data_IF_481426188405
#
_entry.id   IF_481426188405
#
_cell.length_a   1.000
_cell.length_b   1.000
_cell.length_c   1.000
_cell.angle_alpha   90.00
_cell.angle_beta   90.00
_cell.angle_gamma   90.00
#
_symmetry.space_group_name_H-M   'P 1'
#
loop_
_entity.id
_entity.type
_entity.pdbx_description
1 polymer ?
#
# COMPACT_ATOMS: atom_id res chain seq x y z
N UNK A 1 -20.96 -12.19 4.58
CA UNK A 1 -20.35 -10.69 4.14
C UNK A 1 -18.91 -10.74 4.24
N UNK A 2 -17.93 -10.92 3.12
CA UNK A 2 -16.51 -11.12 3.10
C UNK A 2 -16.38 -8.90 3.08
N UNK A 3 -15.01 -9.33 3.88
CA UNK A 3 -14.14 -7.96 3.70
C UNK A 3 -13.19 -8.24 3.38
N UNK A 4 -12.74 -7.15 2.43
CA UNK A 4 -10.99 -7.08 1.80
C UNK A 4 -10.54 -5.89 2.15
N UNK A 5 -9.48 -6.56 3.09
CA UNK A 5 -8.21 -5.32 3.37
C UNK A 5 -7.06 -5.13 2.38
N UNK A 6 -6.59 -4.17 2.62
CA UNK A 6 -5.12 -3.89 1.74
C UNK A 6 -4.16 -3.11 2.84
N UNK A 7 -3.47 -3.86 2.63
CA UNK A 7 -1.97 -4.14 4.01
C UNK A 7 -1.01 -3.78 2.91
N UNK A 8 -0.10 -2.10 3.20
CA UNK A 8 0.89 -1.22 2.27
C UNK A 8 1.77 -1.35 4.08
N UNK A 9 3.46 -1.91 3.38
CA UNK A 9 4.41 -1.56 4.44
C UNK A 9 5.02 -0.27 3.89
N UNK A 10 5.37 1.10 4.97
CA UNK A 10 6.35 1.84 4.53
C UNK A 10 7.75 1.35 4.34
N UNK A 11 8.42 0.02 4.61
CA UNK A 11 9.52 -0.32 4.14
C UNK A 11 9.80 -0.79 2.72
N UNK A 12 10.91 -0.32 2.17
CA UNK A 12 10.67 -1.29 1.22
C UNK A 12 12.19 -2.33 1.17
N UNK A 13 12.57 -2.61 2.32
CA UNK A 13 13.36 -3.65 2.37
C UNK A 13 13.03 -5.21 2.83
N UNK A 14 13.73 -5.82 2.26
CA UNK A 14 12.64 -7.20 1.56
C UNK A 14 12.47 -8.09 3.15
N UNK A 15 13.32 -8.29 3.96
CA UNK A 15 13.05 -8.48 5.26
C UNK A 15 12.55 -7.61 6.45
N UNK A 16 11.95 -6.43 6.35
CA UNK A 16 11.47 -5.20 6.79
C UNK A 16 10.51 -6.09 7.96
N UNK A 17 10.37 -5.43 9.27
CA UNK A 17 9.62 -6.21 10.38
C UNK A 17 7.65 -5.64 10.14
N UNK A 18 7.95 -4.44 9.06
CA UNK A 18 6.72 -4.18 9.31
C UNK A 18 6.18 -5.20 7.81
N UNK A 19 6.91 -5.58 7.23
CA UNK A 19 6.01 -6.55 6.12
C UNK A 19 5.64 -7.50 6.51
N UNK A 20 6.70 -8.29 7.91
CA UNK A 20 6.64 -9.33 8.53
C UNK A 20 5.18 -9.37 9.35
N UNK A 21 5.05 -7.94 10.03
CA UNK A 21 3.66 -7.80 10.48
C UNK A 21 2.83 -7.69 10.14
N UNK A 22 2.41 -6.98 8.32
CA UNK A 22 1.68 -7.29 7.54
C UNK A 22 1.31 -8.81 7.36
N UNK A 23 2.26 -9.52 7.00
CA UNK A 23 2.07 -11.11 6.64
C UNK A 23 1.90 -11.63 7.78
N UNK A 24 1.84 -11.55 9.16
CA UNK A 24 1.62 -12.64 10.37
C UNK A 24 -0.40 -11.87 10.54
N UNK A 25 -0.43 -10.41 10.59
CA UNK A 25 -2.03 -10.05 10.36
C UNK A 25 -2.88 -10.66 9.22
N UNK A 26 -1.84 -11.01 8.01
CA UNK A 26 -3.22 -11.54 6.88
C UNK A 26 -3.25 -13.29 7.43
N UNK A 27 -2.18 -14.00 8.31
CA UNK A 27 -2.26 -15.34 8.30
C UNK A 27 -3.14 -15.54 9.62
N UNK A 28 -3.71 -14.45 10.04
CA UNK A 28 -4.91 -14.71 11.31
C UNK A 28 -5.98 -13.59 11.39
N UNK A 29 -6.66 -13.44 10.31
CA UNK A 29 -7.62 -12.62 10.26
C UNK A 29 -8.84 -13.31 10.26
N UNK A 30 -9.97 -13.01 10.73
CA UNK A 30 -11.25 -13.42 11.11
C UNK A 30 -11.93 -13.92 9.46
N UNK A 31 -12.46 -15.24 9.88
CA UNK A 31 -13.49 -15.78 8.85
C UNK A 31 -14.12 -14.42 7.90
N UNK A 32 -13.86 -14.41 6.79
CA UNK A 32 -14.30 -13.61 6.12
C UNK A 32 -14.13 -12.43 5.70
N UNK A 33 -12.57 -12.50 5.79
CA UNK A 33 -11.90 -11.10 6.08
C UNK A 33 -10.68 -11.91 5.30
N UNK A 34 -10.04 -11.14 4.19
CA UNK A 34 -9.02 -10.95 3.51
C UNK A 34 -7.92 -9.88 3.14
N UNK A 35 -6.99 -9.98 2.97
CA UNK A 35 -5.93 -8.96 3.31
C UNK A 35 -5.03 -9.55 1.59
N UNK A 36 -4.94 -8.56 1.38
CA UNK A 36 -4.02 -8.17 -0.02
C UNK A 36 -2.90 -7.28 0.58
N UNK A 37 -1.05 -7.65 0.18
CA UNK A 37 -0.04 -6.50 0.91
C UNK A 37 -0.27 -5.78 -0.46
N UNK A 38 -0.09 -4.76 -0.23
CA UNK A 38 0.85 -4.10 -1.93
C UNK A 38 2.19 -3.87 -2.01
N UNK A 39 2.64 -4.30 -2.74
CA UNK A 39 3.59 -3.92 -2.86
C UNK A 39 4.39 -2.67 -3.82
N UNK A 40 5.26 -2.00 -3.13
CA UNK A 40 5.46 -0.55 -3.55
C UNK A 40 6.72 -0.69 -3.94
N UNK A 41 7.83 -1.64 -3.81
CA UNK A 41 9.23 -1.54 -4.34
C UNK A 41 9.31 -0.91 -5.86
N UNK A 42 8.56 -0.72 -6.67
CA UNK A 42 8.19 -0.20 -8.16
C UNK A 42 7.60 0.17 -8.74
N UNK A 43 6.79 0.95 -7.37
CA UNK A 43 6.31 2.30 -7.42
C UNK A 43 7.17 3.52 -7.75
N UNK A 44 7.09 4.45 -8.83
CA UNK A 44 8.36 5.46 -8.90
C UNK A 44 7.55 6.81 -7.94
N UNK A 45 8.19 7.41 -8.19
CA UNK A 45 8.29 8.80 -7.64
C UNK A 45 6.86 9.22 -8.14
N UNK A 46 6.32 10.11 -7.35
CA UNK A 46 4.81 11.28 -8.18
C UNK A 46 5.43 12.12 -9.16
N UNK A 47 4.66 12.06 -10.12
CA UNK A 47 5.03 12.90 -11.49
C UNK A 47 3.63 13.47 -12.07
N UNK A 48 2.95 14.71 -12.08
CA UNK A 48 2.08 14.95 -12.70
C UNK A 48 2.19 15.52 -13.55
N UNK A 49 3.76 15.05 -14.69
CA UNK A 49 3.77 15.72 -16.11
C UNK A 49 3.66 14.17 -16.49
N UNK A 50 3.49 12.97 -15.61
CA UNK A 50 3.30 11.96 -16.92
C UNK A 50 2.00 12.00 -17.46
N UNK A 51 1.69 11.45 -18.94
CA UNK A 51 0.45 11.50 -19.57
C UNK A 51 -0.22 10.01 -18.96
N UNK A 52 0.39 9.16 -19.15
CA UNK A 52 -0.06 8.11 -18.22
C UNK A 52 0.43 7.11 -16.97
N UNK A 53 -0.58 6.88 -16.25
CA UNK A 53 0.09 6.19 -15.20
C UNK A 53 1.25 4.73 -14.96
N UNK A 54 1.98 5.05 -14.82
CA UNK A 54 3.01 3.45 -14.30
C UNK A 54 2.17 2.66 -14.19
N UNK A 55 1.81 0.91 -14.78
CA UNK A 55 1.61 -0.17 -14.53
C UNK A 55 1.57 -0.43 -12.74
N UNK A 56 3.05 -0.64 -12.31
CA UNK A 56 2.75 -0.68 -10.90
C UNK A 56 1.72 0.48 -9.97
N UNK A 57 1.97 1.51 -10.32
CA UNK A 57 0.82 2.84 -9.81
C UNK A 57 -0.61 2.03 -10.03
N UNK A 58 -1.30 2.37 -11.02
CA UNK A 58 -2.44 1.23 -11.86
C UNK A 58 -2.70 -0.03 -10.76
N UNK A 59 -1.36 -0.85 -10.57
CA UNK A 59 -1.67 -2.33 -9.81
C UNK A 59 -1.93 -1.61 -8.16
N UNK A 60 -1.52 -0.50 -7.89
CA UNK A 60 -1.94 -0.62 -6.60
C UNK A 60 -3.40 0.06 -6.01
N UNK A 61 -3.61 1.22 -7.03
CA UNK A 61 -4.68 2.11 -7.06
C UNK A 61 -5.84 0.72 -7.39
N UNK A 62 -5.70 -0.05 -8.17
CA UNK A 62 -6.66 -1.04 -8.48
C UNK A 62 -7.43 -1.97 -7.25
N UNK A 63 -6.17 -2.33 -6.20
CA UNK A 63 -6.14 -2.94 -4.55
C UNK A 63 -6.71 -2.37 -3.99
N UNK A 64 -6.88 -0.94 -3.90
CA UNK A 64 -7.11 0.37 -3.20
C UNK A 64 -8.56 0.38 -3.37
N UNK A 65 -9.41 0.50 -4.91
CA UNK A 65 -10.48 0.67 -5.43
C UNK A 65 -11.64 -0.23 -4.70
N UNK A 66 -10.69 -1.62 -4.36
CA UNK A 66 -11.16 -2.85 -4.34
C UNK A 66 -11.66 -3.50 -2.63
N UNK A 67 -10.32 -2.62 -2.08
CA UNK A 67 -10.71 -2.79 -0.53
C UNK A 67 -11.76 -1.86 0.63
N UNK A 68 -12.23 -3.06 1.30
CA UNK A 68 -13.21 -2.01 1.91
C UNK A 68 -12.20 -1.42 3.43
N UNK A 69 -10.91 -1.61 3.51
CA UNK A 69 -10.15 -1.49 4.91
C UNK A 69 -8.91 -0.94 4.21
N UNK A 70 -7.83 -0.21 5.19
CA UNK A 70 -6.39 -0.10 4.35
C UNK A 70 -5.94 -0.14 5.95
N UNK A 71 -4.74 -0.67 5.47
CA UNK A 71 -3.91 -1.61 6.98
C UNK A 71 -2.46 -0.69 6.54
N UNK A 72 -2.22 0.22 7.38
CA UNK A 72 -0.67 0.80 7.37
C UNK A 72 0.04 -0.05 8.18
N UNK A 73 1.56 -0.69 7.52
CA UNK A 73 2.66 -1.23 8.86
C UNK A 73 3.68 0.35 8.63
N UNK A 74 3.65 1.34 9.18
CA UNK A 74 4.10 2.15 8.94
C UNK A 74 5.65 2.61 9.93
N UNK A 75 6.95 2.25 9.87
CA UNK A 75 7.73 2.90 10.81
C UNK A 75 8.00 4.47 10.56
N UNK A 76 8.14 5.02 11.86
CA UNK A 76 9.20 6.19 11.93
C UNK A 76 9.83 6.53 11.39
N UNK A 77 9.82 7.67 10.74
CA UNK A 77 11.48 8.17 10.00
C UNK A 77 10.91 9.85 10.38
N UNK A 78 11.93 10.20 11.21
CA UNK A 78 11.83 11.90 11.41
C UNK A 78 10.50 12.62 11.62
N UNK A 79 9.51 11.50 12.71
CA UNK A 79 7.79 12.36 12.75
C UNK A 79 7.34 12.50 11.44
N UNK A 80 7.49 11.86 10.27
CA UNK A 80 7.01 12.12 8.83
C UNK A 80 6.60 10.39 8.61
N UNK A 81 5.69 10.13 7.81
CA UNK A 81 5.44 8.83 7.07
C UNK A 81 6.65 8.85 6.35
N UNK A 82 6.74 7.05 6.39
CA UNK A 82 7.77 6.51 5.45
C UNK A 82 8.04 7.13 3.83
N UNK A 83 8.89 7.39 3.30
CA UNK A 83 8.82 7.73 1.93
C UNK A 83 8.09 7.26 0.90
N UNK A 84 8.17 5.71 0.93
CA UNK A 84 7.19 5.00 -0.27
C UNK A 84 5.86 4.65 0.25
N UNK A 85 5.47 4.87 1.28
CA UNK A 85 4.08 5.22 1.66
C UNK A 85 3.57 6.61 1.22
N UNK A 86 4.04 7.64 1.97
CA UNK A 86 4.03 8.89 1.25
C UNK A 86 3.62 8.94 -0.22
N UNK A 87 4.71 8.42 -1.01
CA UNK A 87 4.68 8.49 -2.16
C UNK A 87 3.41 8.24 -2.72
N UNK A 88 3.30 6.61 -2.42
CA UNK A 88 1.75 5.95 -2.98
C UNK A 88 0.63 6.83 -2.36
N UNK A 89 0.58 7.55 -1.29
CA UNK A 89 -1.02 8.10 -0.86
C UNK A 89 -0.46 9.78 -1.68
N UNK A 90 0.11 10.07 -2.01
CA UNK A 90 0.50 11.38 -3.20
C UNK A 90 -0.11 10.99 -4.51
N UNK A 91 0.28 9.43 -5.06
CA UNK A 91 -0.26 9.02 -6.42
C UNK A 91 -1.78 8.86 -6.24
N UNK A 92 -2.64 8.34 -5.12
CA UNK A 92 -3.55 8.23 -4.98
C UNK A 92 -4.27 9.41 -4.27
N UNK A 93 -4.05 10.06 -4.06
CA UNK A 93 -4.95 11.68 -3.76
C UNK A 93 -5.12 12.33 -5.20
N UNK A 94 -4.68 12.02 -6.47
CA UNK A 94 -5.19 12.25 -7.86
C UNK A 94 -6.27 11.54 -8.34
N UNK A 95 -6.74 10.78 -7.71
CA UNK A 95 -7.84 9.78 -8.60
C UNK A 95 -8.99 10.49 -7.76
N UNK A 96 -10.27 10.38 -9.20
CA UNK A 96 -9.87 9.80 -9.94
C UNK A 96 -10.02 10.90 -11.45
N UNK A 97 -8.60 11.13 -11.96
CA UNK A 97 -8.06 11.78 -13.09
C UNK A 97 -7.78 11.28 -14.20
#
# INVERSE_FOLDING_TARGET
>A
MSLQFLGMAGSLRTKSTNRGLLRAAQAHLPEGVTMDVAELLDVPFYNADLSEKPAAVTRVLTQLAAADALVLACPEYNYSLAPALKNMLDWASREPD
#
